data_IF_062739653700
#
_entry.id   IF_062739653700
#
_cell.length_a   1.000
_cell.length_b   1.000
_cell.length_c   1.000
_cell.angle_alpha   90.00
_cell.angle_beta   90.00
_cell.angle_gamma   90.00
#
_symmetry.space_group_name_H-M   'P 1'
#
loop_
_entity.id
_entity.type
_entity.pdbx_description
1 polymer ?
#
# COMPACT_ATOMS: atom_id res chain seq x y z
N UNK A 1 -17.44 -24.36 12.02
CA UNK A 1 -17.68 -23.06 12.81
C UNK A 1 -17.18 -21.70 11.26
N UNK A 2 -17.57 -21.08 11.36
CA UNK A 2 -17.17 -19.92 10.26
C UNK A 2 -16.44 -19.01 10.96
N UNK A 3 -15.51 -18.67 10.14
CA UNK A 3 -15.02 -17.90 10.90
C UNK A 3 -14.35 -16.39 9.65
N UNK A 4 -14.58 -15.07 9.73
CA UNK A 4 -14.47 -14.08 9.09
C UNK A 4 -12.80 -13.91 9.43
N UNK A 5 -11.98 -14.38 8.31
CA UNK A 5 -10.96 -13.97 8.52
C UNK A 5 -10.73 -13.09 8.52
N UNK A 6 -9.81 -11.93 8.81
CA UNK A 6 -9.31 -10.31 8.24
C UNK A 6 -8.23 -11.19 7.05
N UNK A 7 -8.29 -9.71 6.52
CA UNK A 7 -6.93 -9.80 5.14
C UNK A 7 -6.02 -8.94 5.88
N UNK A 8 -4.83 -9.85 5.77
CA UNK A 8 -3.41 -9.69 6.31
C UNK A 8 -2.63 -8.79 4.92
N UNK A 9 -2.21 -7.83 5.38
CA UNK A 9 -1.75 -7.30 3.77
C UNK A 9 -0.26 -6.14 4.64
N UNK A 10 0.23 -6.39 3.64
CA UNK A 10 1.44 -5.09 3.42
C UNK A 10 1.12 -4.21 2.29
N UNK A 11 1.28 -2.93 2.39
CA UNK A 11 1.73 -1.48 1.71
C UNK A 11 2.93 -0.79 1.77
N UNK A 12 3.99 -0.36 0.87
CA UNK A 12 4.61 -0.42 0.76
C UNK A 12 5.48 1.10 -0.21
N UNK A 13 5.51 2.18 0.10
CA UNK A 13 5.66 3.63 -0.63
C UNK A 13 7.22 3.00 -0.67
N UNK A 14 7.76 2.90 -1.77
CA UNK A 14 8.87 3.22 -2.20
C UNK A 14 9.25 4.54 -2.30
N UNK A 15 10.70 4.59 -1.93
CA UNK A 15 11.10 6.39 -2.12
C UNK A 15 12.62 6.17 -2.57
N UNK A 16 12.43 6.89 -4.09
CA UNK A 16 13.77 7.23 -4.64
C UNK A 16 13.48 8.95 -5.32
N UNK A 17 14.61 9.67 -4.58
CA UNK A 17 14.88 10.76 -5.62
C UNK A 17 13.61 11.84 -5.02
N UNK A 18 12.50 11.81 -4.25
CA UNK A 18 11.84 12.81 -3.93
C UNK A 18 10.17 11.94 -4.30
N UNK A 19 10.56 10.99 -5.10
CA UNK A 19 9.25 10.25 -5.16
C UNK A 19 8.91 8.89 -4.73
N UNK A 20 7.67 8.71 -5.00
CA UNK A 20 7.02 7.28 -4.50
C UNK A 20 6.74 6.76 -5.72
N UNK A 21 6.81 4.94 -5.44
CA UNK A 21 6.54 4.29 -6.45
C UNK A 21 5.10 3.97 -6.28
N UNK A 22 4.13 4.30 -7.08
CA UNK A 22 2.89 4.25 -7.03
C UNK A 22 2.24 3.67 -8.66
N UNK A 23 1.90 2.41 -7.82
CA UNK A 23 0.94 1.76 -8.53
C UNK A 23 -0.57 2.25 -9.13
N UNK A 24 -0.76 2.16 -10.29
CA UNK A 24 -2.13 2.41 -11.19
C UNK A 24 -2.85 1.26 -11.36
N UNK A 25 -3.77 0.97 -10.28
CA UNK A 25 -4.50 -0.75 -10.61
C UNK A 25 -5.27 -0.49 -11.74
N UNK A 26 -5.40 -1.63 -12.81
CA UNK A 26 -6.05 -1.52 -13.98
C UNK A 26 -7.58 -1.93 -13.28
N UNK A 27 -8.40 -1.94 -14.08
CA UNK A 27 -9.96 -1.90 -13.61
C UNK A 27 -9.98 -3.58 -13.80
N UNK A 28 -10.31 -4.17 -12.58
CA UNK A 28 -11.01 -5.81 -12.73
C UNK A 28 -12.28 -5.81 -11.84
N UNK A 29 -12.71 -6.70 -12.29
CA UNK A 29 -14.09 -6.63 -11.65
C UNK A 29 -14.22 -6.95 -9.93
N UNK A 30 -14.48 -6.67 -8.84
CA UNK A 30 -14.58 -7.35 -7.62
C UNK A 30 -13.00 -6.31 -7.04
N UNK A 31 -12.28 -5.82 -7.48
CA UNK A 31 -11.21 -5.13 -7.06
C UNK A 31 -11.30 -3.80 -6.14
N UNK A 32 -10.93 -3.90 -5.05
CA UNK A 32 -11.51 -2.57 -4.36
C UNK A 32 -10.64 -1.38 -4.85
N UNK A 33 -9.39 -1.80 -5.26
CA UNK A 33 -8.53 -0.86 -5.70
C UNK A 33 -8.75 -0.64 -6.96
N UNK A 34 -9.66 -0.72 -7.80
CA UNK A 34 -10.07 -0.38 -9.26
C UNK A 34 -9.84 0.94 -9.61
N UNK A 35 -8.92 1.10 -10.42
CA UNK A 35 -9.01 2.97 -11.10
C UNK A 35 -8.14 3.54 -9.90
N UNK A 36 -7.56 2.80 -8.93
CA UNK A 36 -7.24 3.84 -8.03
C UNK A 36 -5.67 3.58 -8.01
N UNK A 37 -4.94 4.61 -7.27
CA UNK A 37 -3.47 4.74 -6.74
C UNK A 37 -3.17 4.33 -5.92
N UNK A 38 -2.00 3.51 -5.75
CA UNK A 38 -1.91 2.72 -4.08
C UNK A 38 -0.04 2.23 -4.35
N UNK A 39 0.07 2.04 -3.23
CA UNK A 39 1.77 1.72 -3.33
C UNK A 39 1.74 0.46 -3.67
N UNK A 40 3.20 -0.14 -3.58
CA UNK A 40 3.33 -1.77 -3.34
C UNK A 40 3.33 -2.63 -2.47
N UNK A 41 2.05 -3.70 -2.65
CA UNK A 41 1.73 -4.64 -1.18
C UNK A 41 0.99 -5.61 -1.89
N UNK A 42 0.45 -6.45 -1.28
CA UNK A 42 -0.46 -7.73 -1.39
C UNK A 42 -0.40 -8.40 0.09
N UNK A 43 -1.31 -9.27 -0.21
CA UNK A 43 -1.26 -10.92 1.00
C UNK A 43 -0.36 -11.25 1.74
N UNK A 44 -0.43 -11.21 2.91
CA UNK A 44 0.45 -12.75 3.56
C UNK A 44 0.09 -13.82 2.95
N UNK A 45 0.93 -14.71 2.52
CA UNK A 45 0.98 -16.29 2.70
C UNK A 45 1.32 -16.59 3.61
N UNK A 46 0.93 -17.94 4.04
CA UNK A 46 0.85 -18.47 5.06
C UNK A 46 2.49 -19.00 5.66
N UNK A 47 2.28 -18.27 7.28
CA UNK A 47 3.51 -17.97 8.07
C UNK A 47 4.82 -17.03 7.85
N UNK A 48 4.35 -16.17 6.76
CA UNK A 48 4.97 -15.58 6.67
C UNK A 48 5.18 -14.19 7.43
N UNK A 49 5.86 -13.49 8.09
CA UNK A 49 6.06 -12.01 8.86
C UNK A 49 5.59 -11.30 8.21
N UNK A 50 5.23 -9.85 8.27
CA UNK A 50 5.04 -8.93 8.06
C UNK A 50 6.24 -7.96 6.89
N UNK A 51 7.24 -8.81 7.84
CA UNK A 51 8.84 -8.36 6.73
C UNK A 51 8.96 -9.32 5.83
N UNK A 52 8.58 -10.34 5.57
CA UNK A 52 8.92 -11.61 4.71
C UNK A 52 7.68 -11.29 3.61
N UNK A 53 6.63 -11.28 4.23
CA UNK A 53 5.34 -10.14 3.24
C UNK A 53 5.86 -9.58 1.82
N UNK A 54 6.79 -8.50 2.78
CA UNK A 54 6.83 -7.19 2.35
C UNK A 54 8.18 -7.40 0.78
N UNK A 55 8.88 -8.06 1.51
CA UNK A 55 10.15 -8.21 0.33
C UNK A 55 9.96 -9.40 -0.31
N UNK A 56 8.86 -10.26 -0.32
CA UNK A 56 8.45 -11.24 -1.42
C UNK A 56 7.03 -10.34 -2.36
N UNK A 57 6.87 -9.43 -1.95
CA UNK A 57 5.46 -9.33 -2.48
C UNK A 57 6.28 -8.20 -3.63
N UNK A 58 7.16 -7.09 -2.77
CA UNK A 58 8.26 -6.03 -3.45
C UNK A 58 8.63 -6.54 -4.97
N UNK A 59 9.54 -7.61 -4.61
CA UNK A 59 10.14 -8.58 -5.61
C UNK A 59 9.66 -9.43 -6.48
N UNK A 60 8.65 -10.03 -6.51
CA UNK A 60 7.13 -10.51 -6.92
C UNK A 60 6.79 -9.09 -8.35
N UNK A 61 6.28 -8.00 -7.53
CA UNK A 61 6.03 -6.90 -8.50
C UNK A 61 6.89 -5.92 -9.37
N UNK A 62 7.59 -5.89 -8.61
CA UNK A 62 8.62 -4.95 -9.13
C UNK A 62 10.31 -5.52 -9.57
N UNK A 63 10.34 -6.53 -9.25
CA UNK A 63 12.16 -6.63 -9.52
C UNK A 63 12.98 -6.35 -8.24
N UNK A 64 12.44 -5.75 -7.59
CA UNK A 64 12.98 -5.13 -6.78
C UNK A 64 13.69 -5.70 -5.46
N UNK A 65 14.70 -5.79 -5.34
CA UNK A 65 14.92 -5.90 -3.54
C UNK A 65 15.53 -5.31 -2.68
N UNK A 66 14.65 -4.89 -2.09
CA UNK A 66 14.94 -3.97 -0.79
C UNK A 66 15.90 -4.25 -0.09
N UNK A 67 16.33 -3.22 0.49
CA UNK A 67 17.65 -3.16 1.33
C UNK A 67 17.51 -2.30 2.47
N UNK A 68 16.75 -1.16 2.44
CA UNK A 68 16.24 -0.65 3.65
C UNK A 68 14.98 -0.13 3.59
N UNK A 69 14.53 -0.39 4.85
CA UNK A 69 12.92 -0.57 4.92
C UNK A 69 12.02 -0.01 6.83
N UNK A 70 11.79 0.54 6.60
CA UNK A 70 11.18 1.11 7.98
C UNK A 70 9.24 0.55 8.08
N UNK A 71 9.00 -0.32 9.41
CA UNK A 71 7.70 -0.61 9.45
C UNK A 71 7.00 0.82 10.54
N UNK A 72 5.81 1.58 9.38
CA UNK A 72 5.48 2.62 9.60
C UNK A 72 4.17 3.06 10.80
N UNK A 73 3.41 1.62 10.43
CA UNK A 73 2.35 1.45 10.95
C UNK A 73 1.32 0.21 10.36
N UNK A 74 0.30 0.35 11.85
CA UNK A 74 -0.66 -0.57 10.71
C UNK A 74 -1.70 0.14 10.31
N UNK A 75 -2.56 -0.04 9.71
CA UNK A 75 -4.29 0.64 9.34
C UNK A 75 -5.05 -0.58 8.78
N UNK A 76 -6.09 0.07 10.01
CA UNK A 76 -7.13 -1.22 10.40
C UNK A 76 -8.08 -0.72 9.29
N UNK A 77 -8.49 -0.98 8.02
CA UNK A 77 -9.75 -0.80 7.48
C UNK A 77 -11.12 -1.93 7.70
N UNK A 78 -11.60 -1.19 7.64
CA UNK A 78 -13.48 -1.56 8.20
C UNK A 78 -14.17 -1.00 6.86
N UNK A 79 -15.06 -1.83 6.31
CA UNK A 79 -15.94 -1.74 4.98
C UNK A 79 -17.24 -2.24 4.92
N UNK A 80 -18.15 -2.00 4.82
CA UNK A 80 -19.50 -2.71 4.70
C UNK A 80 -19.64 -3.78 3.34
N UNK A 81 -18.43 -3.15 2.49
CA UNK A 81 -18.64 -3.99 0.94
C UNK A 81 -17.35 -5.08 1.17
N UNK A 82 -16.31 -4.47 1.73
CA UNK A 82 -15.33 -5.42 1.55
C UNK A 82 -14.54 -5.95 2.75
N UNK A 83 -15.26 -5.94 4.05
CA UNK A 83 -14.71 -6.73 4.87
C UNK A 83 -14.04 -6.08 5.67
N UNK A 84 -12.67 -6.49 6.77
CA UNK A 84 -11.90 -5.78 7.23
C UNK A 84 -10.58 -6.70 6.63
N UNK A 85 -9.35 -5.64 6.75
CA UNK A 85 -7.56 -5.88 6.14
C UNK A 85 -7.33 -5.33 7.58
N UNK A 86 -5.61 -5.66 7.89
CA UNK A 86 -4.88 -5.38 8.74
C UNK A 86 -4.15 -5.31 7.98
N UNK A 87 -3.52 -3.54 7.62
CA UNK A 87 -2.56 -3.28 6.43
C UNK A 87 -1.25 -2.89 7.07
N UNK A 88 -0.27 -3.59 6.97
CA UNK A 88 0.96 -3.28 7.58
C UNK A 88 1.85 -2.50 7.00
N UNK A 89 1.84 -0.95 7.05
CA UNK A 89 2.47 -0.10 6.29
C UNK A 89 4.05 0.14 6.47
N UNK A 90 4.54 0.01 5.26
CA UNK A 90 6.10 0.43 5.36
C UNK A 90 6.51 1.57 4.33
N UNK A 91 7.45 1.62 4.63
CA UNK A 91 8.30 2.71 3.75
C UNK A 91 9.65 2.39 3.36
N UNK A 92 10.39 2.30 2.03
CA UNK A 92 11.66 1.72 2.46
C UNK A 92 12.51 2.80 0.57
N UNK A 93 13.58 3.12 1.37
CA UNK A 93 14.23 4.23 0.78
C UNK A 93 16.18 3.65 0.04
N UNK A 94 15.95 2.56 -0.02
CA UNK A 94 17.04 1.55 -0.84
C UNK A 94 16.24 0.21 -0.61
N UNK A 95 17.31 -0.01 -2.10
CA UNK A 95 17.14 -1.37 -3.04
C UNK A 95 17.70 -1.86 -3.92
N UNK A 96 17.95 -3.00 -4.45
CA UNK A 96 18.81 -3.37 -5.56
C UNK A 96 18.18 -3.72 -6.71
N UNK A 97 18.28 -3.75 -7.80
CA UNK A 97 17.76 -4.10 -8.84
C UNK A 97 17.62 -2.61 -10.16
N UNK A 98 17.13 -2.86 -10.99
CA UNK A 98 16.32 -2.06 -11.97
C UNK A 98 14.71 -2.22 -11.92
N UNK A 99 14.34 -1.07 -12.37
CA UNK A 99 13.05 -1.06 -12.46
C UNK A 99 12.51 -0.15 -14.22
N UNK A 100 12.96 -0.68 -15.41
CA UNK A 100 12.72 0.02 -16.74
C UNK A 100 11.78 0.30 -16.73
N UNK A 101 11.36 1.18 -17.88
CA UNK A 101 10.39 1.44 -18.12
C UNK A 101 9.26 0.76 -18.62
N UNK A 102 9.71 -0.32 -19.78
CA UNK A 102 9.02 -1.20 -19.88
C UNK A 102 8.83 -1.86 -18.91
N UNK A 103 9.04 -2.43 -17.64
CA UNK A 103 8.60 -3.18 -16.86
C UNK A 103 7.35 -2.88 -15.94
N UNK A 104 7.40 -1.34 -15.79
CA UNK A 104 7.00 -0.52 -15.11
C UNK A 104 5.06 -0.49 -16.02
N UNK A 105 5.14 0.18 -16.95
CA UNK A 105 4.12 -0.05 -18.18
C UNK A 105 3.24 -2.13 -18.23
N UNK A 106 4.45 -3.00 -17.82
CA UNK A 106 4.07 -3.74 -18.23
C UNK A 106 3.45 -4.79 -16.91
N UNK A 107 3.68 -4.43 -15.67
CA UNK A 107 3.33 -5.13 -14.43
C UNK A 107 2.35 -5.20 -14.60
N UNK A 108 1.65 -6.80 -13.92
CA UNK A 108 0.36 -7.71 -14.16
C UNK A 108 -0.52 -7.36 -13.14
N UNK A 109 -0.17 -6.18 -12.10
CA UNK A 109 -1.35 -5.66 -11.30
C UNK A 109 -1.50 -4.53 -11.57
N UNK A 110 -1.02 -3.63 -12.43
CA UNK A 110 -1.47 -2.53 -13.16
C UNK A 110 -0.05 -1.55 -13.66
N UNK A 111 -0.22 -0.26 -13.95
CA UNK A 111 1.12 0.21 -14.18
C UNK A 111 1.60 0.97 -12.75
N UNK A 112 3.04 0.89 -12.87
CA UNK A 112 3.90 1.63 -11.91
C UNK A 112 4.47 3.03 -12.34
N UNK A 113 4.74 4.09 -11.57
CA UNK A 113 5.30 4.83 -11.97
C UNK A 113 5.89 6.23 -10.47
N UNK A 114 6.74 6.20 -10.97
CA UNK A 114 7.22 7.28 -9.60
C UNK A 114 6.87 8.54 -9.82
N UNK A 115 6.01 9.25 -8.55
CA UNK A 115 5.44 10.36 -8.41
C UNK A 115 5.50 11.28 -7.41
N UNK A 116 6.15 12.26 -8.01
CA UNK A 116 6.51 13.47 -6.59
C UNK A 116 5.70 13.36 -5.27
N UNK A 117 5.87 13.38 -4.05
CA UNK A 117 5.72 12.98 -2.80
C UNK A 117 4.67 13.93 -2.99
N UNK A 118 4.94 15.02 -2.97
CA UNK A 118 3.81 16.23 -2.94
C UNK A 118 2.67 16.46 -3.82
N UNK A 119 2.86 15.50 -4.87
CA UNK A 119 1.50 15.52 -6.26
C UNK A 119 0.56 14.12 -6.08
N UNK A 120 1.32 13.01 -4.90
CA UNK A 120 0.60 11.81 -4.42
C UNK A 120 -0.85 12.19 -4.10
N UNK A 121 -1.01 13.56 -3.56
CA UNK A 121 -2.65 13.42 -2.92
C UNK A 121 -3.33 13.54 -3.59
N UNK A 122 -2.73 14.01 -4.89
CA UNK A 122 -3.82 14.59 -6.30
C UNK A 122 -4.11 13.43 -6.88
N UNK A 123 -3.61 12.53 -7.02
CA UNK A 123 -3.98 10.85 -7.54
C UNK A 123 -5.32 10.99 -6.81
N UNK A 124 -5.97 9.90 -7.56
CA UNK A 124 -7.28 9.14 -7.62
C UNK A 124 -7.11 8.08 -6.45
N UNK A 125 -7.01 8.41 -5.18
CA UNK A 125 -6.91 7.90 -4.13
C UNK A 125 -7.83 7.28 -3.53
N UNK A 126 -7.88 6.44 -2.51
CA UNK A 126 -8.74 6.19 -1.41
C UNK A 126 -8.58 7.39 -0.42
N UNK A 127 -9.77 8.25 0.10
CA UNK A 127 -9.56 9.24 0.86
C UNK A 127 -8.67 8.87 2.03
N UNK A 128 -8.59 7.80 2.88
CA UNK A 128 -8.27 7.45 4.35
C UNK A 128 -6.73 7.06 3.43
N UNK A 129 -6.63 6.93 2.53
CA UNK A 129 -4.79 6.77 2.47
C UNK A 129 -4.48 8.27 2.31
N UNK A 130 -4.95 9.11 1.82
CA UNK A 130 -4.21 10.50 2.07
C UNK A 130 -4.01 11.12 3.49
N UNK A 131 -4.58 10.21 3.84
CA UNK A 131 -4.44 10.48 5.63
C UNK A 131 -3.12 10.07 6.00
N UNK A 132 -2.94 8.42 5.98
CA UNK A 132 -1.59 7.96 6.04
C UNK A 132 -0.59 8.74 5.34
N UNK A 133 -0.60 8.63 4.29
CA UNK A 133 0.55 9.51 3.45
C UNK A 133 0.56 10.67 4.35
N UNK A 134 -0.11 11.32 4.72
CA UNK A 134 0.14 13.14 5.20
C UNK A 134 1.07 12.38 6.77
N UNK A 135 0.80 11.52 7.59
CA UNK A 135 1.52 10.96 8.69
C UNK A 135 2.78 10.04 8.04
N UNK A 136 3.07 9.82 7.58
CA UNK A 136 4.16 9.36 6.67
C UNK A 136 5.04 10.48 6.50
N UNK A 137 4.98 11.79 6.20
CA UNK A 137 5.68 12.85 5.88
C UNK A 137 5.92 13.55 7.24
N UNK A 138 4.90 13.79 8.51
CA UNK A 138 4.56 14.74 9.46
C UNK A 138 5.19 13.56 10.84
N UNK A 139 5.43 11.89 10.89
CA UNK A 139 5.89 11.36 11.92
C UNK A 139 6.47 10.53 11.58
N UNK A 140 7.38 10.45 12.72
CA UNK A 140 8.56 9.47 12.89
C UNK A 140 8.19 8.02 13.70
N UNK A 141 7.15 8.01 14.57
CA UNK A 141 7.26 7.16 15.13
C UNK A 141 5.83 6.34 14.35
N UNK A 142 5.94 5.13 15.09
CA UNK A 142 4.55 3.92 14.72
C UNK A 142 3.83 4.43 15.23
N UNK A 143 2.27 4.56 14.15
CA UNK A 143 1.14 4.78 14.57
C UNK A 143 0.33 3.59 14.05
N UNK A 144 -0.89 3.79 14.80
CA UNK A 144 -1.75 2.82 14.42
C UNK A 144 -3.19 4.11 14.29
N UNK A 145 -3.83 3.70 12.89
CA UNK A 145 -5.45 3.95 12.28
C UNK A 145 -6.36 3.32 11.65
N UNK A 146 -7.36 3.44 12.01
CA UNK A 146 -8.39 2.99 12.14
C UNK A 146 -9.34 3.85 11.14
N UNK A 147 -9.29 3.18 9.74
CA UNK A 147 -10.26 3.46 8.89
C UNK A 147 -11.60 2.74 8.49
N UNK A 148 -12.79 4.00 8.40
CA UNK A 148 -13.86 3.09 8.15
C UNK A 148 -14.83 3.30 6.85
N UNK A 149 -15.35 2.43 6.08
CA UNK A 149 -15.80 2.69 4.88
C UNK A 149 -17.46 2.36 4.50
N UNK A 150 -18.24 3.41 4.15
CA UNK A 150 -19.46 2.64 3.61
C UNK A 150 -19.51 2.79 2.02
N UNK A 151 -19.23 1.94 1.42
CA UNK A 151 -19.13 1.93 0.41
C UNK A 151 -17.57 2.68 -0.27
N UNK A 152 -17.69 3.74 -0.92
CA UNK A 152 -16.78 4.73 -1.07
C UNK A 152 -15.90 5.71 -0.31
N UNK A 153 -17.20 5.85 0.30
CA UNK A 153 -17.34 6.58 1.36
C UNK A 153 -16.53 6.61 3.03
N UNK A 154 -15.57 7.84 3.22
CA UNK A 154 -14.64 7.49 4.23
C UNK A 154 -16.09 8.19 5.41
N UNK A 155 -16.45 7.00 6.86
CA UNK A 155 -17.21 7.17 7.58
C UNK A 155 -16.39 7.64 8.60
N UNK A 156 -15.13 7.39 9.11
CA UNK A 156 -14.69 7.41 10.77
C UNK A 156 -12.91 6.99 10.05
N UNK A 157 -12.07 8.08 10.45
CA UNK A 157 -10.90 7.75 11.03
C UNK A 157 -10.51 7.99 12.14
N UNK A 158 -9.50 7.49 12.95
CA UNK A 158 -9.18 7.28 14.40
C UNK A 158 -7.36 7.25 14.50
N UNK A 159 -6.72 7.72 14.93
CA UNK A 159 -5.38 7.87 15.42
C UNK A 159 -5.38 7.53 16.55
N UNK A 160 -4.42 6.26 16.87
CA UNK A 160 -4.06 5.66 18.57
C UNK A 160 -2.90 6.69 19.06
#
# INVERSE_FOLDING_TARGET
MEKDLANLTTLCYIEKDGCYLMMHRVSKKQDPNAGKWIGVGGHFQEGESPEECLLRDVKEETGLALTSWRFRGIVTFVSDEWGCEYMHLFTADGFEGELPEARMAACPEGELKWVEKEKVPDLNLWEGDRIFLRLLLEREDFFSLKLSYRGAELTEAKIF
#
